data_IF_227249699785
#
_entry.id   IF_227249699785
#
_cell.length_a   1.000
_cell.length_b   1.000
_cell.length_c   1.000
_cell.angle_alpha   90.00
_cell.angle_beta   90.00
_cell.angle_gamma   90.00
#
_symmetry.space_group_name_H-M   'P 1'
#
loop_
_entity.id
_entity.type
_entity.pdbx_description
1 polymer ?
#
# COMPACT_ATOMS: atom_id res chain seq x y z
N UNK A 1 -25.39 37.33 2.47
CA UNK A 1 -25.13 36.67 1.89
C UNK A 1 -24.58 35.46 2.44
N UNK A 2 -24.66 34.27 3.53
CA UNK A 2 -23.97 33.42 3.30
C UNK A 2 -23.92 32.36 2.24
N UNK A 3 -23.10 32.29 1.61
CA UNK A 3 -23.18 30.92 0.86
C UNK A 3 -22.89 30.02 1.51
N UNK A 4 -24.42 29.16 1.59
CA UNK A 4 -23.91 27.58 1.96
C UNK A 4 -22.79 26.53 1.46
N UNK A 5 -22.33 26.79 2.03
CA UNK A 5 -20.89 25.70 1.77
C UNK A 5 -21.53 24.45 1.66
N UNK A 6 -21.24 24.07 0.14
CA UNK A 6 -21.70 22.58 -0.11
C UNK A 6 -21.96 21.45 0.97
N UNK A 7 -22.60 20.95 1.53
CA UNK A 7 -22.74 19.64 2.74
C UNK A 7 -21.98 18.62 2.05
N UNK A 8 -20.78 18.48 2.45
CA UNK A 8 -20.18 16.90 1.92
C UNK A 8 -21.51 15.88 2.18
N UNK A 9 -21.69 15.52 1.09
CA UNK A 9 -22.27 14.48 0.49
C UNK A 9 -22.10 12.89 0.64
N UNK A 10 -22.76 12.08 1.01
CA UNK A 10 -22.10 11.36 1.38
C UNK A 10 -21.46 10.08 0.62
N UNK A 11 -20.34 9.43 0.92
CA UNK A 11 -19.73 8.56 -0.21
C UNK A 11 -20.68 7.76 -1.21
N UNK A 12 -21.37 6.94 -0.45
CA UNK A 12 -22.44 6.03 -1.27
C UNK A 12 -23.45 6.21 -1.92
N UNK A 13 -23.77 7.83 -1.79
CA UNK A 13 -24.64 8.38 -2.47
C UNK A 13 -24.03 8.81 -3.87
N UNK A 14 -22.35 8.99 -3.89
CA UNK A 14 -22.00 9.70 -4.74
C UNK A 14 -21.71 8.43 -5.37
N UNK A 15 -21.37 7.21 -4.95
CA UNK A 15 -21.20 5.86 -6.05
C UNK A 15 -21.90 5.24 -6.92
N UNK A 16 -23.64 6.06 -6.83
CA UNK A 16 -24.90 5.61 -7.62
C UNK A 16 -23.94 5.69 -9.09
N UNK A 17 -23.81 4.46 -9.93
CA UNK A 17 -23.83 4.54 -11.50
C UNK A 17 -22.36 4.03 -11.29
N UNK A 18 -21.59 4.52 -10.20
CA UNK A 18 -19.83 4.06 -10.95
C UNK A 18 -19.71 2.41 -10.88
N UNK A 19 -20.41 2.01 -9.26
CA UNK A 19 -20.30 0.35 -9.82
C UNK A 19 -20.32 -0.71 -11.31
N UNK A 20 -21.41 -0.22 -12.18
CA UNK A 20 -21.93 -0.23 -13.39
C UNK A 20 -20.80 0.49 -14.23
N UNK A 21 -19.94 1.41 -13.91
CA UNK A 21 -19.44 1.90 -14.90
C UNK A 21 -17.68 1.29 -14.96
N UNK A 22 -17.51 1.09 -13.56
CA UNK A 22 -16.43 -0.20 -13.11
C UNK A 22 -16.69 -1.46 -13.25
N UNK A 23 -17.88 -1.91 -13.43
CA UNK A 23 -17.76 -3.95 -14.23
C UNK A 23 -17.52 -3.25 -15.70
N UNK A 24 -18.22 -2.08 -16.12
CA UNK A 24 -17.97 -2.27 -18.04
C UNK A 24 -16.16 -1.71 -18.11
N UNK A 25 -15.92 -1.40 -17.10
CA UNK A 25 -14.22 -0.89 -17.54
C UNK A 25 -13.12 -1.83 -17.08
N UNK A 26 -13.54 -3.01 -16.42
CA UNK A 26 -12.86 -4.22 -16.03
C UNK A 26 -13.13 -5.69 -16.56
N UNK A 27 -12.27 -6.14 -16.76
CA UNK A 27 -12.40 -7.96 -16.69
C UNK A 27 -13.60 -8.58 -15.69
N UNK A 28 -14.12 -9.76 -15.95
CA UNK A 28 -15.48 -10.09 -15.12
C UNK A 28 -14.53 -11.09 -13.81
N UNK A 29 -12.98 -11.47 -14.00
CA UNK A 29 -12.40 -11.38 -12.58
C UNK A 29 -11.73 -10.67 -12.09
N UNK A 30 -11.56 -9.35 -12.68
CA UNK A 30 -11.01 -8.11 -11.97
C UNK A 30 -12.40 -7.98 -11.25
N UNK A 31 -13.32 -7.46 -11.67
CA UNK A 31 -14.84 -7.20 -11.00
C UNK A 31 -14.88 -7.95 -9.83
N UNK A 32 -14.86 -9.04 -10.00
CA UNK A 32 -15.11 -10.13 -8.85
C UNK A 32 -14.01 -10.00 -7.31
N UNK A 33 -12.59 -9.46 -8.00
CA UNK A 33 -11.57 -8.67 -7.07
C UNK A 33 -12.47 -7.71 -6.22
N UNK A 34 -12.39 -6.72 -7.47
CA UNK A 34 -13.01 -5.33 -6.65
C UNK A 34 -13.59 -5.19 -5.84
N UNK A 35 -14.57 -5.90 -5.73
CA UNK A 35 -16.31 -6.39 -4.96
C UNK A 35 -15.45 -7.42 -3.57
N UNK A 36 -14.88 -7.49 -3.65
CA UNK A 36 -13.69 -8.95 -2.58
C UNK A 36 -13.33 -7.27 -1.93
N UNK A 37 -12.69 -6.39 -2.82
CA UNK A 37 -11.46 -5.49 -2.01
C UNK A 37 -12.63 -4.77 -1.15
N UNK A 38 -13.77 -4.18 -1.64
CA UNK A 38 -14.53 -3.12 -1.48
C UNK A 38 -15.02 -3.66 0.28
N UNK A 39 -15.37 -4.74 0.19
CA UNK A 39 -16.17 -5.44 1.37
C UNK A 39 -14.92 -5.21 2.33
N UNK A 40 -13.75 -5.80 2.04
CA UNK A 40 -12.17 -5.88 2.94
C UNK A 40 -11.87 -4.76 3.06
N UNK A 41 -12.09 -4.02 2.62
CA UNK A 41 -11.64 -2.26 3.08
C UNK A 41 -12.66 -1.68 3.91
N UNK A 42 -14.04 -1.82 3.74
CA UNK A 42 -14.92 -1.24 4.60
C UNK A 42 -15.20 -2.21 6.34
N UNK A 43 -14.58 -3.74 6.45
CA UNK A 43 -14.94 -4.33 7.32
C UNK A 43 -13.36 -4.00 8.00
N UNK A 44 -12.42 -3.75 7.25
CA UNK A 44 -11.18 -3.32 8.07
C UNK A 44 -11.52 -1.55 8.49
N UNK A 45 -12.21 -0.69 7.81
CA UNK A 45 -12.17 0.69 7.98
C UNK A 45 -13.31 0.54 9.55
N UNK A 46 -14.20 -0.13 9.56
CA UNK A 46 -15.37 -0.44 10.84
C UNK A 46 -14.35 -0.76 11.91
N UNK A 47 -13.09 -1.73 12.06
CA UNK A 47 -12.79 -2.44 13.06
C UNK A 47 -11.47 -1.39 13.44
N UNK A 48 -11.35 -0.68 12.60
CA UNK A 48 -10.55 0.98 13.38
C UNK A 48 -11.10 1.97 13.85
N UNK A 49 -12.74 2.00 13.68
CA UNK A 49 -13.38 2.78 14.22
C UNK A 49 -13.24 4.46 12.73
N UNK A 50 -13.20 4.07 11.34
CA UNK A 50 -12.81 5.08 10.11
C UNK A 50 -13.67 4.90 9.45
N UNK A 51 -13.65 5.72 8.50
CA UNK A 51 -15.08 6.28 7.23
C UNK A 51 -15.41 4.62 6.40
N UNK A 52 -16.23 3.53 6.62
CA UNK A 52 -16.37 2.71 6.35
C UNK A 52 -16.89 3.23 4.62
N UNK A 53 -17.57 3.92 4.96
CA UNK A 53 -18.64 4.60 3.61
C UNK A 53 -17.66 5.22 2.19
N UNK A 54 -16.51 5.66 3.26
CA UNK A 54 -15.37 6.06 1.76
C UNK A 54 -14.34 4.83 1.52
N UNK A 55 -14.10 4.08 2.58
CA UNK A 55 -13.28 2.92 2.06
C UNK A 55 -13.57 1.79 1.59
N UNK A 56 -15.26 1.71 1.53
CA UNK A 56 -16.38 0.66 0.48
C UNK A 56 -16.02 1.14 -1.13
N UNK A 57 -15.87 2.63 -1.07
CA UNK A 57 -16.47 3.29 -2.26
C UNK A 57 -14.71 3.62 -2.92
N UNK A 58 -13.60 3.92 -2.11
CA UNK A 58 -12.25 3.58 -2.71
C UNK A 58 -11.58 2.27 -3.28
N UNK A 59 -12.55 1.25 -2.21
CA UNK A 59 -12.14 -0.10 -2.84
C UNK A 59 -12.94 -0.56 -4.23
N UNK A 60 -14.46 -0.14 -4.74
CA UNK A 60 -14.99 -0.29 -5.95
C UNK A 60 -14.12 0.38 -6.78
N UNK A 61 -13.49 1.45 -6.64
CA UNK A 61 -13.47 2.80 -7.52
C UNK A 61 -11.32 2.41 -8.30
N UNK A 62 -10.71 1.42 -7.05
CA UNK A 62 -9.37 1.45 -6.72
C UNK A 62 -8.65 1.04 -8.30
N UNK A 63 -9.69 -0.33 -8.83
CA UNK A 63 -8.93 -1.19 -10.23
C UNK A 63 -9.68 -0.23 -11.44
N UNK A 64 -10.42 0.76 -11.71
CA UNK A 64 -10.95 0.92 -12.65
C UNK A 64 -10.56 1.37 -13.92
N UNK A 65 -8.84 1.78 -13.78
CA UNK A 65 -8.29 2.12 -15.15
C UNK A 65 -6.89 0.76 -14.99
N UNK A 66 -7.03 -0.13 -14.30
CA UNK A 66 -6.69 -1.37 -14.46
C UNK A 66 -6.28 -1.97 -15.94
N UNK A 67 -7.42 -2.09 -16.79
CA UNK A 67 -7.29 -3.16 -17.80
C UNK A 67 -7.20 -2.22 -18.87
N UNK A 68 -7.06 -0.75 -18.30
CA UNK A 68 -6.19 -0.03 -20.18
C UNK A 68 -5.18 0.00 -20.38
N UNK A 69 -5.06 0.00 -21.92
CA UNK A 69 -3.50 -0.11 -22.67
C UNK A 69 -2.75 0.66 -22.13
N UNK A 70 -1.27 0.33 -22.05
CA UNK A 70 -0.45 1.16 -21.48
C UNK A 70 -0.11 2.77 -22.00
N UNK A 71 -0.60 3.06 -23.36
CA UNK A 71 -0.36 4.23 -23.62
C UNK A 71 -1.18 4.70 -22.90
N UNK A 72 -2.78 4.64 -22.90
CA UNK A 72 -3.71 5.15 -22.12
C UNK A 72 -3.48 5.21 -20.67
N UNK A 73 -2.68 4.33 -20.24
CA UNK A 73 -2.29 4.84 -18.42
C UNK A 73 -1.22 5.62 -18.76
N UNK A 74 -0.36 5.91 -19.51
CA UNK A 74 1.22 6.74 -19.58
C UNK A 74 0.17 8.16 -20.13
N UNK A 75 -0.70 8.26 -20.75
CA UNK A 75 -1.69 9.56 -21.20
C UNK A 75 -2.56 10.24 -19.98
N UNK A 76 -2.85 9.09 -19.14
CA UNK A 76 -3.77 9.41 -18.27
C UNK A 76 -2.98 9.87 -16.87
N UNK A 77 -2.02 9.29 -16.46
CA UNK A 77 -0.63 9.28 -15.36
C UNK A 77 0.64 9.48 -16.21
N UNK A 78 0.97 11.14 -16.88
CA UNK A 78 2.22 10.99 -17.62
C UNK A 78 3.32 10.79 -16.26
N UNK A 79 4.66 10.16 -16.59
CA UNK A 79 5.24 9.33 -15.62
C UNK A 79 5.84 10.31 -14.96
N UNK A 80 6.34 9.74 -13.77
CA UNK A 80 7.08 10.48 -12.82
C UNK A 80 8.37 9.71 -12.36
N UNK A 81 8.44 8.80 -12.71
CA UNK A 81 9.71 8.29 -12.36
C UNK A 81 9.99 7.40 -13.89
N UNK A 82 11.36 6.86 -14.52
CA UNK A 82 11.78 6.48 -15.32
C UNK A 82 11.05 4.60 -15.34
N UNK A 83 10.87 4.21 -14.24
CA UNK A 83 10.40 2.98 -13.93
C UNK A 83 8.87 3.00 -14.42
N UNK A 84 7.97 4.42 -14.83
CA UNK A 84 6.56 4.41 -15.14
C UNK A 84 6.61 4.18 -16.79
N UNK A 85 7.58 4.49 -17.32
CA UNK A 85 7.70 4.57 -18.63
C UNK A 85 7.97 2.62 -19.17
N UNK A 86 8.56 2.31 -18.45
CA UNK A 86 9.25 0.56 -18.52
C UNK A 86 8.12 -0.48 -17.64
N UNK A 87 7.21 0.56 -16.89
CA UNK A 87 6.10 -0.06 -15.93
C UNK A 87 4.96 0.25 -16.47
N UNK A 88 4.48 0.65 -17.51
CA UNK A 88 2.92 1.20 -17.65
C UNK A 88 1.95 1.08 -16.46
N UNK A 89 2.16 -0.16 -15.97
CA UNK A 89 1.15 -1.03 -15.43
C UNK A 89 0.85 -0.81 -14.10
N UNK A 90 1.87 0.08 -13.36
CA UNK A 90 1.87 0.21 -12.10
C UNK A 90 1.05 1.76 -11.67
N UNK A 91 0.69 2.75 -13.16
CA UNK A 91 0.45 3.59 -12.84
C UNK A 91 -1.32 3.76 -12.34
N UNK A 92 -2.02 2.31 -13.27
CA UNK A 92 -3.52 2.27 -13.08
C UNK A 92 -4.26 3.12 -12.16
N UNK A 93 -3.31 3.11 -10.59
CA UNK A 93 -4.13 4.03 -9.61
C UNK A 93 -4.36 5.60 -9.87
N UNK A 94 -3.06 5.89 -10.34
CA UNK A 94 -3.00 7.69 -10.72
C UNK A 94 -3.78 8.28 -11.94
N UNK A 95 -3.75 6.55 -13.10
CA UNK A 95 -4.86 7.00 -13.77
C UNK A 95 -6.31 6.79 -13.58
N UNK A 96 -6.30 5.65 -12.60
CA UNK A 96 -7.91 5.86 -12.03
C UNK A 96 -8.37 7.26 -11.40
N UNK A 97 -7.75 7.98 -10.34
CA UNK A 97 -7.57 8.97 -10.07
C UNK A 97 -7.97 10.31 -10.87
N UNK A 98 -7.00 10.48 -11.88
CA UNK A 98 -7.22 11.09 -13.40
C UNK A 98 -8.33 11.26 -14.22
N UNK A 99 -9.15 9.67 -14.63
CA UNK A 99 -9.99 9.63 -14.69
C UNK A 99 -11.57 9.32 -14.47
N UNK A 100 -11.68 9.48 -12.96
CA UNK A 100 -12.36 9.62 -11.76
C UNK A 100 -12.80 11.39 -11.99
N UNK A 101 -12.18 12.04 -11.66
CA UNK A 101 -12.05 13.18 -11.71
C UNK A 101 -12.22 13.88 -13.09
N UNK A 102 -12.33 13.10 -14.04
CA UNK A 102 -12.69 14.18 -15.28
C UNK A 102 -14.21 13.27 -15.51
N UNK A 103 -14.19 12.54 -15.13
CA UNK A 103 -15.46 11.87 -15.21
C UNK A 103 -16.42 12.58 -13.83
N UNK A 104 -16.20 13.77 -12.83
CA UNK A 104 -17.04 14.02 -12.06
C UNK A 104 -16.90 13.36 -10.85
N UNK A 105 -16.18 12.65 -10.47
CA UNK A 105 -15.88 12.40 -8.72
C UNK A 105 -15.21 13.37 -8.34
N UNK A 106 -15.40 13.47 -6.85
CA UNK A 106 -14.55 14.57 -5.83
C UNK A 106 -14.54 14.58 -4.50
N UNK A 107 -14.89 13.16 -4.51
CA UNK A 107 -14.21 12.97 -2.66
C UNK A 107 -12.94 12.81 -2.80
N UNK A 108 -11.68 13.90 -1.84
CA UNK A 108 -10.78 14.14 -2.17
C UNK A 108 -9.93 12.52 -1.27
N UNK A 109 -10.64 12.39 -0.21
CA UNK A 109 -9.84 10.79 0.73
C UNK A 109 -10.09 9.74 -0.57
N UNK A 110 -11.02 9.59 -0.84
CA UNK A 110 -11.72 8.18 -1.74
C UNK A 110 -10.54 8.35 -2.92
N UNK A 111 -10.52 9.69 -3.81
CA UNK A 111 -9.43 9.75 -4.66
C UNK A 111 -7.86 9.55 -4.64
N UNK A 112 -7.47 9.99 -3.16
CA UNK A 112 -6.11 9.41 -3.06
C UNK A 112 -6.31 8.55 -2.63
N UNK A 113 -6.79 7.66 -1.52
CA UNK A 113 -7.03 6.13 -1.61
C UNK A 113 -6.95 5.69 -3.22
N UNK A 114 -7.58 5.74 -4.09
CA UNK A 114 -7.14 5.24 -5.14
C UNK A 114 -6.11 5.32 -6.03
N UNK A 115 -5.34 7.07 -5.92
CA UNK A 115 -4.53 6.93 -6.49
C UNK A 115 -3.09 5.79 -6.01
N UNK A 116 -3.02 5.91 -4.40
CA UNK A 116 -2.08 5.48 -3.43
C UNK A 116 -2.41 3.84 -3.61
N UNK A 117 -3.18 3.01 -3.89
CA UNK A 117 -3.51 1.56 -3.60
C UNK A 117 -1.69 1.02 -4.49
N UNK A 118 -1.66 1.55 -5.52
CA UNK A 118 -0.64 0.61 -6.33
C UNK A 118 1.07 0.45 -5.85
N UNK A 119 1.22 1.61 -4.89
CA UNK A 119 2.76 2.19 -4.17
C UNK A 119 2.53 2.21 -3.08
N UNK A 120 1.29 2.06 -2.37
CA UNK A 120 1.44 2.65 -0.85
C UNK A 120 0.90 4.43 -0.18
N UNK A 121 -0.07 3.86 0.48
CA UNK A 121 -0.02 5.71 1.22
C UNK A 121 0.96 6.36 1.31
N UNK A 122 0.59 7.54 1.50
CA UNK A 122 1.49 8.81 1.58
C UNK A 122 1.48 9.15 2.84
N UNK A 123 0.67 8.75 3.88
CA UNK A 123 0.24 9.35 5.40
C UNK A 123 -1.01 10.26 5.02
N UNK A 124 -1.62 10.30 6.55
CA UNK A 124 -2.47 11.40 5.91
C UNK A 124 -3.54 11.27 5.95
N UNK A 125 -3.93 9.73 5.43
CA UNK A 125 -5.43 9.27 4.69
C UNK A 125 -5.30 7.86 5.29
N UNK A 126 -6.20 7.54 6.22
CA UNK A 126 -6.07 6.48 6.71
C UNK A 126 -7.25 5.30 5.69
N UNK A 127 -8.12 6.11 5.00
CA UNK A 127 -8.81 4.81 4.19
C UNK A 127 -7.80 4.71 3.37
N UNK A 128 -6.65 5.26 2.75
CA UNK A 128 -6.07 4.12 1.71
C UNK A 128 -4.60 3.27 2.44
N UNK A 129 -4.78 3.48 3.51
CA UNK A 129 -4.28 2.53 4.46
C UNK A 129 -5.45 0.97 4.37
N UNK A 130 -6.48 1.48 4.73
CA UNK A 130 -7.55 0.34 4.36
C UNK A 130 -7.55 -0.71 3.28
N UNK A 131 -7.87 0.64 2.04
CA UNK A 131 -7.80 0.17 0.49
C UNK A 131 -6.45 -0.93 0.05
N UNK A 132 -5.29 -0.33 0.52
CA UNK A 132 -4.12 -0.54 0.35
C UNK A 132 -3.51 -2.46 1.02
N UNK A 133 -4.22 -2.71 2.30
CA UNK A 133 -4.24 -3.74 3.04
C UNK A 133 -5.04 -4.54 1.98
N UNK A 134 -6.06 -4.13 2.04
CA UNK A 134 -7.42 -5.17 1.47
C UNK A 134 -6.59 -5.93 0.62
N UNK A 135 -6.55 -4.49 -0.88
CA UNK A 135 -5.93 -4.83 -2.45
C UNK A 135 -4.83 -6.39 -2.34
N UNK A 136 -4.02 -6.09 -1.29
CA UNK A 136 -3.31 -7.30 -0.95
C UNK A 136 -3.33 -8.39 -0.44
N UNK A 137 -4.57 -8.55 0.31
CA UNK A 137 -4.78 -9.81 0.90
C UNK A 137 -6.82 -9.87 1.13
N UNK A 138 -7.00 -9.30 -0.25
CA UNK A 138 -8.55 -10.15 -0.69
C UNK A 138 -8.53 -11.66 -0.34
N UNK A 139 -9.74 -12.05 0.53
CA UNK A 139 -9.69 -13.63 0.28
C UNK A 139 -9.37 -14.69 -0.62
N UNK A 140 -9.76 -13.85 -2.14
CA UNK A 140 -9.38 -14.51 -3.34
C UNK A 140 -8.32 -14.35 -4.18
N UNK A 141 -7.19 -13.94 -3.30
CA UNK A 141 -5.47 -13.69 -3.39
C UNK A 141 -4.60 -15.22 -3.14
N UNK A 142 -5.86 -15.68 -1.97
CA UNK A 142 -5.20 -16.75 -1.30
C UNK A 142 -3.89 -17.01 -0.78
N UNK A 143 -3.63 -15.47 -0.36
CA UNK A 143 -2.00 -15.22 0.31
C UNK A 143 -2.22 -14.23 1.56
N UNK A 144 -1.45 -13.71 2.31
CA UNK A 144 -1.48 -12.54 3.12
C UNK A 144 -2.92 -12.74 3.91
N UNK A 145 -3.21 -13.94 4.23
CA UNK A 145 -4.41 -13.77 5.82
C UNK A 145 -3.72 -13.56 7.33
N UNK A 146 -2.92 -13.68 7.25
CA UNK A 146 -1.95 -12.78 8.56
C UNK A 146 -2.04 -11.36 8.11
N UNK A 147 -2.26 -10.46 7.31
CA UNK A 147 -2.03 -9.17 7.18
C UNK A 147 -3.16 -9.18 6.93
N UNK A 148 -4.77 -9.68 6.52
CA UNK A 148 -6.17 -9.21 6.78
C UNK A 148 -6.04 -9.64 7.95
N UNK A 149 -6.07 -10.61 8.79
CA UNK A 149 -6.40 -10.53 9.88
C UNK A 149 -5.68 -9.24 11.06
N UNK A 150 -4.71 -9.20 10.74
CA UNK A 150 -4.10 -8.29 11.68
C UNK A 150 -4.62 -7.02 11.19
N UNK A 151 -5.34 -6.27 10.08
CA UNK A 151 -5.79 -5.01 9.70
C UNK A 151 -6.99 -4.98 10.56
N UNK A 152 -7.87 -6.51 11.09
CA UNK A 152 -8.89 -6.16 11.77
C UNK A 152 -9.08 -5.39 13.19
N UNK A 153 -7.41 -5.69 13.99
CA UNK A 153 -7.26 -5.06 15.16
C UNK A 153 -6.39 -4.26 15.23
N UNK A 154 -5.31 -4.01 14.47
CA UNK A 154 -4.52 -2.74 13.97
C UNK A 154 -3.84 -2.76 12.53
N UNK A 155 -4.61 -2.03 12.36
CA UNK A 155 -4.20 -0.97 10.93
C UNK A 155 -3.05 -0.95 10.31
N UNK A 156 -2.12 0.22 11.43
CA UNK A 156 -1.00 0.04 11.02
C UNK A 156 0.31 -0.79 11.05
N UNK A 157 0.19 -1.83 11.95
CA UNK A 157 1.02 -2.67 11.48
C UNK A 157 0.43 -3.75 10.36
N UNK A 158 -0.55 -4.06 10.10
CA UNK A 158 -1.23 -4.47 8.85
C UNK A 158 -0.57 -3.95 7.75
N UNK A 159 -0.59 -2.73 7.57
CA UNK A 159 0.16 -1.85 6.83
C UNK A 159 1.86 -1.86 6.93
N UNK A 160 2.08 -1.74 7.75
CA UNK A 160 4.15 -1.96 7.80
C UNK A 160 4.11 -3.10 7.37
N UNK A 161 3.71 -4.22 7.62
CA UNK A 161 3.28 -5.76 7.07
C UNK A 161 3.57 -5.71 5.68
N UNK A 162 2.23 -5.11 5.39
CA UNK A 162 2.24 -5.47 3.83
C UNK A 162 2.89 -4.84 2.85
N UNK A 163 3.40 -3.62 3.34
CA UNK A 163 4.39 -2.02 2.61
C UNK A 163 6.16 -3.54 2.38
N UNK A 164 6.66 -4.04 3.70
CA UNK A 164 8.02 -4.29 4.16
C UNK A 164 8.00 -6.48 3.24
N UNK A 165 6.66 -6.40 2.70
CA UNK A 165 6.68 -7.84 2.09
C UNK A 165 6.47 -7.09 1.21
N UNK A 166 6.15 -6.64 0.25
CA UNK A 166 6.15 -5.78 -0.80
C UNK A 166 7.30 -5.81 -1.18
N UNK A 167 7.83 -4.76 -0.36
CA UNK A 167 9.72 -4.57 -0.54
C UNK A 167 10.46 -5.62 -0.83
N UNK A 168 10.05 -6.73 0.28
CA UNK A 168 11.38 -7.74 0.50
C UNK A 168 11.37 -8.87 -0.79
N UNK A 169 9.82 -9.33 -1.32
CA UNK A 169 9.41 -10.02 -2.53
C UNK A 169 10.04 -9.07 -3.34
N UNK A 170 9.59 -8.14 -4.05
CA UNK A 170 10.37 -7.41 -5.15
C UNK A 170 12.03 -7.36 -5.50
N UNK A 171 12.69 -6.88 -4.26
CA UNK A 171 14.17 -6.93 -3.91
C UNK A 171 14.46 -8.78 -4.46
N UNK A 172 13.93 -9.41 -3.25
CA UNK A 172 14.05 -10.75 -3.59
C UNK A 172 13.91 -11.71 -5.08
N UNK A 173 13.32 -10.84 -6.07
CA UNK A 173 13.04 -11.23 -7.42
C UNK A 173 13.64 -10.18 -8.59
N UNK A 174 14.61 -9.67 -8.19
CA UNK A 174 14.94 -8.85 -8.64
C UNK A 174 14.49 -7.59 -9.32
N UNK A 175 13.70 -7.16 -8.64
CA UNK A 175 12.71 -5.60 -9.55
C UNK A 175 13.15 -4.98 -8.99
N UNK A 176 13.02 -4.07 -9.65
CA UNK A 176 12.91 -2.33 -9.37
C UNK A 176 12.06 -1.99 -8.30
N UNK A 177 12.21 -1.55 -7.10
CA UNK A 177 11.19 -1.32 -6.57
C UNK A 177 10.46 0.32 -6.73
N UNK A 178 9.50 0.75 -7.03
CA UNK A 178 9.29 1.72 -7.46
C UNK A 178 9.45 2.90 -6.19
N UNK A 179 9.55 4.28 -6.37
CA UNK A 179 9.99 5.59 -5.92
C UNK A 179 9.57 5.72 -4.68
N UNK A 180 7.94 5.86 -5.43
CA UNK A 180 6.86 6.24 -4.23
C UNK A 180 6.98 5.13 -3.11
N UNK A 181 6.75 3.54 -3.63
CA UNK A 181 6.81 2.39 -2.40
C UNK A 181 8.06 2.45 -1.26
N UNK A 182 9.24 2.83 -2.32
CA UNK A 182 10.22 3.14 -1.13
C UNK A 182 10.15 4.22 -0.45
N UNK A 183 9.43 5.32 -0.46
CA UNK A 183 8.95 6.50 0.33
C UNK A 183 8.13 5.95 1.42
N UNK A 184 7.05 4.94 1.22
CA UNK A 184 6.22 4.28 2.13
C UNK A 184 6.70 3.43 3.09
N UNK A 185 7.89 2.64 2.68
CA UNK A 185 8.61 1.93 3.15
C UNK A 185 9.79 2.81 3.88
N UNK A 186 10.31 3.54 4.20
CA UNK A 186 11.10 4.39 4.94
C UNK A 186 10.03 5.39 5.66
N UNK A 187 9.28 5.84 5.26
CA UNK A 187 8.36 6.40 6.42
C UNK A 187 8.11 5.50 7.87
N UNK A 188 7.60 3.93 7.54
CA UNK A 188 7.93 2.98 8.68
C UNK A 188 8.38 3.71 10.11
N UNK A 189 7.53 3.39 11.24
CA UNK A 189 8.59 3.53 12.16
C UNK A 189 9.68 2.45 12.61
N UNK A 190 10.80 2.99 12.71
CA UNK A 190 11.96 1.60 13.03
C UNK A 190 11.14 1.31 14.09
N UNK A 191 11.02 -0.16 13.77
CA UNK A 191 11.08 -1.72 14.93
C UNK A 191 12.77 -1.23 15.98
N UNK A 192 12.25 -1.01 17.49
CA UNK A 192 13.13 -1.55 17.96
C UNK A 192 13.36 -2.92 18.05
N UNK A 193 13.96 -3.51 17.47
CA UNK A 193 14.42 -5.05 17.86
C UNK A 193 15.15 -4.59 18.83
N UNK A 194 14.60 -5.22 19.94
CA UNK A 194 14.97 -5.17 21.69
C UNK A 194 16.03 -6.58 21.59
N UNK A 195 17.00 -6.33 21.57
CA UNK A 195 17.88 -7.60 21.84
C UNK A 195 18.02 -7.75 23.05
N UNK A 196 16.36 -8.34 23.14
CA UNK A 196 16.38 -9.03 25.09
C UNK A 196 18.04 -9.57 25.20
N UNK A 197 18.74 -8.85 26.02
CA UNK A 197 19.83 -9.23 27.15
C UNK A 197 19.21 -9.86 27.98
N UNK A 198 19.05 -11.07 27.82
CA UNK A 198 18.26 -12.77 28.81
C UNK A 198 20.14 -12.22 29.98
N UNK A 199 20.05 -11.44 30.73
CA UNK A 199 20.75 -11.42 31.92
C UNK A 199 20.20 -12.47 33.07
N UNK A 200 21.45 -13.81 32.45
CA UNK A 200 21.71 -14.68 33.40
C UNK A 200 22.63 -14.43 34.51
N UNK A 201 21.71 -14.78 35.63
CA UNK A 201 22.76 -14.04 37.09
C UNK A 201 23.49 -15.49 37.62
N UNK A 202 24.80 -14.93 37.54
CA UNK A 202 25.92 -15.47 38.40
C UNK A 202 26.03 -16.57 39.24
N UNK A 203 26.57 -17.56 39.24
CA UNK A 203 27.61 -18.31 40.27
C UNK A 203 28.98 -18.70 39.84
N UNK A 204 29.85 -18.09 40.25
CA UNK A 204 30.76 -19.14 40.99
C UNK A 204 32.47 -18.93 40.33
N UNK A 205 33.02 -18.01 40.78
CA UNK A 205 34.77 -18.24 41.13
C UNK A 205 35.65 -18.46 39.78
N UNK A 206 36.76 -17.85 39.74
CA UNK A 206 38.11 -17.59 39.53
C UNK A 206 38.67 -18.27 38.09
N UNK A 207 40.03 -17.73 38.42
CA UNK A 207 41.35 -17.76 37.86
C UNK A 207 41.42 -17.16 36.11
N UNK A 208 42.24 -16.17 35.86
CA UNK A 208 43.43 -15.68 34.89
C UNK A 208 43.36 -15.90 33.52
N UNK A 209 43.92 -14.66 33.35
CA UNK A 209 45.09 -14.61 32.05
C UNK A 209 44.19 -15.23 30.58
N UNK A 210 44.14 -13.66 29.46
CA UNK A 210 45.12 -13.66 28.51
C UNK A 210 44.55 -13.17 27.64
N UNK A 211 45.12 -11.98 26.96
CA UNK A 211 45.47 -10.96 25.94
C UNK A 211 45.43 -11.09 24.30
N UNK A 212 44.64 -10.30 23.63
CA UNK A 212 44.64 -10.02 21.87
C UNK A 212 43.79 -10.56 21.51
N UNK A 213 43.44 -10.41 20.29
CA UNK A 213 42.55 -8.87 19.52
C UNK A 213 42.08 -9.10 18.49
N UNK A 214 41.29 -7.62 18.17
CA UNK A 214 40.86 -6.95 17.13
C UNK A 214 41.01 -8.05 15.49
N UNK A 215 40.22 -8.07 14.93
CA UNK A 215 40.19 -8.71 13.39
C UNK A 215 39.96 -7.45 12.80
N UNK A 216 41.45 -7.51 11.60
CA UNK A 216 41.99 -6.50 10.95
C UNK A 216 41.22 -6.80 9.29
N UNK A 217 39.93 -5.65 9.11
CA UNK A 217 39.27 -5.50 7.51
C UNK A 217 40.42 -5.55 6.67
N UNK A 218 40.59 -6.55 5.77
CA UNK A 218 41.30 -6.52 4.55
C UNK A 218 40.21 -6.17 3.49
N UNK A 219 40.40 -5.10 2.82
CA UNK A 219 40.15 -4.72 1.04
C UNK A 219 41.11 -5.07 0.36
N UNK A 220 39.92 -5.81 -0.25
CA UNK A 220 40.52 -5.95 -2.19
C UNK A 220 40.04 -5.13 -2.48
N UNK A 221 40.72 -4.66 -2.95
CA UNK A 221 40.30 -3.50 -4.35
C UNK A 221 40.67 -4.59 -5.56
N UNK A 222 39.64 -5.32 -6.51
CA UNK A 222 39.76 -5.72 -7.58
C UNK A 222 39.93 -4.54 -8.99
N UNK A 223 41.08 -4.45 -9.50
CA UNK A 223 41.52 -3.22 -11.19
C UNK A 223 40.75 -4.16 -12.16
N UNK A 224 40.34 -3.41 -13.14
CA UNK A 224 39.92 -3.88 -14.25
C UNK A 224 41.00 -4.64 -15.50
N UNK A 225 40.46 -5.61 -16.25
CA UNK A 225 40.91 -6.09 -17.51
C UNK A 225 39.73 -6.26 -18.09
#
# INVERSE_FOLDING_TARGET
MIAALPQPRHPLADLVGWEDRVRLMVRPKRYQHVLRVAELACQIACANGLDESRAYAAGILHDIARDLPDAELLRLAPPEHPIDAAHPLALHGRAARTLLERWGYRDPVVLEAVEDHTTGPRGGNPVSACVYVADVSEPGRGVNEDIRELALHDLDAALHRAIASKVTYLQGRGIQVHPRTLQAYYALPLVRVDHGHSACGHAGSDASVAASPAPRLSLRRSRPA
#
